data_IF_080451389289
#
_entry.id   IF_080451389289
#
_cell.length_a   1.000
_cell.length_b   1.000
_cell.length_c   1.000
_cell.angle_alpha   90.00
_cell.angle_beta   90.00
_cell.angle_gamma   90.00
#
_symmetry.space_group_name_H-M   'P 1'
#
loop_
_entity.id
_entity.type
_entity.pdbx_description
1 polymer ?
#
# COMPACT_ATOMS: atom_id res chain seq x y z
N UNK A 1 -24.27 -5.90 -8.13
CA UNK A 1 -23.34 -5.43 -9.67
C UNK A 1 -21.97 -5.21 -9.00
N UNK A 2 -21.60 -4.84 -8.04
CA UNK A 2 -20.16 -4.70 -7.16
C UNK A 2 -19.38 -5.97 -7.34
N UNK A 3 -19.95 -6.99 -6.44
CA UNK A 3 -19.92 -8.35 -6.41
C UNK A 3 -19.47 -8.95 -7.35
N UNK A 4 -20.39 -8.91 -8.49
CA UNK A 4 -20.71 -9.23 -9.75
C UNK A 4 -19.42 -8.76 -10.74
N UNK A 5 -19.28 -7.35 -10.68
CA UNK A 5 -17.95 -6.91 -11.42
C UNK A 5 -16.77 -7.59 -10.70
N UNK A 6 -16.52 -7.18 -9.70
CA UNK A 6 -15.09 -8.55 -8.97
C UNK A 6 -14.93 -9.52 -9.46
N UNK A 7 -16.31 -10.46 -9.51
CA UNK A 7 -16.12 -11.84 -10.27
C UNK A 7 -16.15 -11.93 -11.52
N UNK A 8 -16.21 -11.25 -12.03
CA UNK A 8 -15.74 -11.24 -13.42
C UNK A 8 -14.34 -10.80 -13.54
N UNK A 9 -13.86 -9.39 -12.87
CA UNK A 9 -12.54 -9.16 -13.03
C UNK A 9 -11.51 -9.89 -12.70
N UNK A 10 -11.89 -10.97 -11.94
CA UNK A 10 -11.18 -11.81 -11.07
C UNK A 10 -10.98 -13.07 -11.97
N UNK A 11 -12.07 -13.66 -12.65
CA UNK A 11 -12.34 -14.84 -13.42
C UNK A 11 -11.42 -14.37 -14.85
N UNK A 12 -11.75 -13.47 -15.58
CA UNK A 12 -10.85 -13.27 -16.66
C UNK A 12 -9.70 -12.24 -16.45
N UNK A 13 -9.84 -11.63 -15.62
CA UNK A 13 -8.56 -10.67 -15.95
C UNK A 13 -7.42 -11.01 -14.40
N UNK A 14 -7.29 -12.16 -13.55
CA UNK A 14 -6.81 -12.35 -12.38
C UNK A 14 -5.18 -13.04 -13.20
N UNK A 15 -5.35 -13.92 -13.78
CA UNK A 15 -3.86 -14.09 -14.66
C UNK A 15 -3.31 -13.09 -14.94
N UNK A 16 -3.68 -11.79 -15.92
CA UNK A 16 -3.20 -10.78 -16.17
C UNK A 16 -2.28 -10.01 -14.99
N UNK A 17 -3.34 -10.05 -13.85
CA UNK A 17 -2.98 -9.46 -12.75
C UNK A 17 -1.61 -9.99 -12.34
N UNK A 18 -2.11 -11.26 -12.14
CA UNK A 18 -0.56 -11.79 -11.83
C UNK A 18 0.94 -12.16 -12.96
N UNK A 19 0.75 -11.82 -14.05
CA UNK A 19 1.56 -11.78 -15.29
C UNK A 19 2.28 -10.41 -15.03
N UNK A 20 1.19 -9.35 -14.46
CA UNK A 20 1.86 -7.90 -14.38
C UNK A 20 2.50 -7.67 -12.78
N UNK A 21 2.26 -8.46 -11.93
CA UNK A 21 3.09 -8.30 -10.69
C UNK A 21 4.18 -8.93 -10.64
N UNK A 22 4.54 -10.15 -11.03
CA UNK A 22 6.07 -11.10 -11.54
C UNK A 22 6.76 -10.06 -12.71
N UNK A 23 5.59 -9.04 -14.04
CA UNK A 23 6.50 -8.15 -14.42
C UNK A 23 7.47 -7.34 -13.65
N UNK A 24 6.39 -6.30 -12.72
CA UNK A 24 6.84 -5.54 -11.56
C UNK A 24 8.04 -6.04 -11.13
N UNK A 25 8.46 -7.26 -10.53
CA UNK A 25 9.37 -8.43 -9.90
C UNK A 25 10.15 -8.30 -10.84
N UNK A 26 10.54 -8.80 -11.70
CA UNK A 26 11.73 -9.14 -12.71
C UNK A 26 11.89 -7.50 -13.36
N UNK A 27 11.23 -6.04 -13.28
CA UNK A 27 11.64 -4.57 -13.38
C UNK A 27 12.38 -4.49 -12.54
N UNK A 28 11.80 -4.72 -11.36
CA UNK A 28 12.88 -4.12 -9.95
C UNK A 28 14.16 -4.68 -9.93
N UNK A 29 14.19 -5.94 -9.99
CA UNK A 29 15.36 -6.74 -9.83
C UNK A 29 16.47 -6.25 -11.28
N UNK A 30 15.96 -6.21 -12.95
CA UNK A 30 16.68 -5.30 -13.83
C UNK A 30 16.83 -4.23 -13.12
N UNK A 31 16.62 -3.41 -12.75
CA UNK A 31 16.97 -2.35 -12.89
C UNK A 31 18.54 -2.09 -11.89
N UNK A 32 18.33 -3.29 -10.75
CA UNK A 32 19.17 -3.23 -9.92
C UNK A 32 20.94 -4.12 -10.64
N UNK A 33 20.79 -4.28 -11.56
CA UNK A 33 21.52 -5.09 -12.29
C UNK A 33 22.11 -4.32 -13.39
N UNK A 34 21.64 -3.24 -13.70
CA UNK A 34 21.75 -2.45 -15.13
C UNK A 34 22.51 -0.44 -14.60
N UNK A 35 22.92 -0.39 -15.86
CA UNK A 35 23.53 0.94 -15.60
C UNK A 35 22.50 2.07 -14.99
N UNK A 36 20.91 1.72 -15.07
CA UNK A 36 20.06 2.55 -14.31
C UNK A 36 20.27 2.97 -12.45
N UNK A 37 20.54 1.73 -12.10
CA UNK A 37 21.15 2.12 -10.32
C UNK A 37 21.87 2.91 -9.98
N UNK A 38 22.52 3.31 -10.83
CA UNK A 38 23.24 4.62 -10.96
C UNK A 38 22.83 5.90 -11.22
N UNK A 39 21.45 6.13 -11.60
CA UNK A 39 21.27 7.24 -11.80
C UNK A 39 21.14 8.07 -10.19
N UNK A 40 21.23 8.93 -10.12
CA UNK A 40 20.94 10.06 -8.83
C UNK A 40 19.81 11.10 -9.68
N UNK A 41 18.71 10.67 -8.67
CA UNK A 41 16.95 11.39 -8.63
C UNK A 41 17.58 12.79 -8.60
N UNK A 42 17.11 13.63 -9.65
CA UNK A 42 17.51 15.21 -9.05
C UNK A 42 18.46 15.24 -9.81
N UNK A 43 19.86 14.92 -10.90
CA UNK A 43 20.95 14.94 -11.33
C UNK A 43 22.14 14.54 -10.47
N UNK A 44 23.21 14.62 -10.86
CA UNK A 44 24.43 14.26 -10.40
C UNK A 44 24.84 14.87 -9.08
N UNK A 45 24.52 16.19 -9.14
CA UNK A 45 24.92 16.94 -7.69
C UNK A 45 23.87 16.90 -6.66
N UNK A 46 22.90 16.25 -6.85
CA UNK A 46 21.58 15.49 -6.14
C UNK A 46 22.17 15.35 -4.32
N UNK A 47 21.72 15.55 -3.47
CA UNK A 47 22.01 14.78 -2.06
C UNK A 47 20.39 14.64 -1.69
N UNK A 48 20.36 13.67 -0.84
CA UNK A 48 19.49 13.25 0.02
C UNK A 48 18.64 13.90 0.78
N UNK A 49 17.41 14.20 1.08
CA UNK A 49 16.59 15.69 1.47
C UNK A 49 16.27 15.12 2.67
N UNK A 50 16.38 13.50 2.81
CA UNK A 50 16.48 13.18 4.47
C UNK A 50 17.06 12.50 4.97
N UNK A 51 17.07 12.14 6.34
CA UNK A 51 17.79 11.06 6.88
C UNK A 51 17.69 9.51 6.39
N UNK A 52 18.37 8.74 6.33
CA UNK A 52 17.73 6.99 5.87
C UNK A 52 16.56 6.71 6.80
N UNK A 53 16.86 7.12 7.83
CA UNK A 53 15.75 6.63 9.27
C UNK A 53 14.47 7.66 8.76
N UNK A 54 14.46 8.78 8.57
CA UNK A 54 13.27 9.45 8.18
C UNK A 54 12.69 9.16 6.62
N UNK A 55 13.76 9.00 5.94
CA UNK A 55 13.19 7.97 4.32
C UNK A 55 12.46 6.85 4.71
N UNK A 56 12.63 5.95 5.22
CA UNK A 56 12.82 3.97 5.57
C UNK A 56 11.13 4.76 6.22
N UNK A 57 11.10 5.38 7.33
CA UNK A 57 9.96 6.02 8.18
C UNK A 57 8.62 6.11 7.49
N UNK A 58 9.04 7.02 6.48
CA UNK A 58 8.17 7.91 5.22
C UNK A 58 7.92 7.01 4.46
N UNK A 59 8.45 6.43 4.02
CA UNK A 59 8.08 4.35 2.97
C UNK A 59 7.30 3.72 3.23
N UNK A 60 7.65 2.92 4.75
CA UNK A 60 6.81 2.04 5.50
C UNK A 60 6.00 2.31 5.93
N UNK A 61 5.80 3.66 6.14
CA UNK A 61 4.37 4.14 6.82
C UNK A 61 3.18 4.13 6.58
N UNK A 62 3.60 3.92 4.88
CA UNK A 62 2.61 4.04 3.41
C UNK A 62 2.30 2.54 3.59
N UNK A 63 2.61 1.46 4.25
CA UNK A 63 3.06 0.07 4.24
C UNK A 63 1.82 -0.65 5.02
N UNK A 64 2.80 0.22 6.27
CA UNK A 64 2.08 -0.14 7.95
C UNK A 64 1.19 0.10 8.36
N UNK A 65 -0.11 0.42 7.10
CA UNK A 65 -1.69 0.21 7.91
C UNK A 65 -2.23 -0.94 8.28
N UNK A 66 -3.40 -0.45 8.29
CA UNK A 66 -4.70 -1.76 7.88
C UNK A 66 -4.25 -3.16 7.34
N UNK A 67 -3.59 -3.09 6.20
CA UNK A 67 -3.17 -3.79 5.81
C UNK A 67 -2.29 -5.14 6.28
N UNK A 68 -0.82 -4.30 6.95
CA UNK A 68 0.03 -5.25 7.66
C UNK A 68 -0.85 -5.69 9.31
N UNK A 69 -1.55 -4.70 9.73
CA UNK A 69 -1.99 -5.18 10.97
C UNK A 69 -2.96 -6.00 11.34
N UNK A 70 -3.80 -5.53 10.43
CA UNK A 70 -5.34 -6.59 10.32
C UNK A 70 -5.05 -8.12 9.01
N UNK A 71 -4.52 -7.62 7.73
CA UNK A 71 -4.27 -8.79 7.09
C UNK A 71 -3.15 -9.94 6.93
N UNK A 72 -2.07 -9.07 8.15
CA UNK A 72 -1.02 -9.77 8.67
C UNK A 72 -1.83 -10.83 9.37
N UNK A 73 -2.76 -11.07 9.94
CA UNK A 73 -3.30 -12.05 10.93
C UNK A 73 -4.99 -12.74 10.67
N UNK A 74 -5.39 -12.06 9.92
CA UNK A 74 -6.75 -12.59 9.25
C UNK A 74 -6.67 -13.36 8.23
N UNK A 75 -5.86 -13.15 7.19
CA UNK A 75 -5.60 -13.17 5.60
C UNK A 75 -4.82 -14.38 6.12
N UNK A 76 -4.08 -15.14 6.41
CA UNK A 76 -3.66 -16.76 6.91
C UNK A 76 -4.73 -17.57 7.61
N UNK A 77 -5.45 -16.94 8.34
CA UNK A 77 -6.83 -17.49 8.89
C UNK A 77 -8.07 -18.12 7.84
N UNK A 78 -7.85 -16.36 7.22
CA UNK A 78 -8.98 -16.76 5.78
C UNK A 78 -8.47 -17.71 4.71
N UNK A 79 -7.19 -17.78 4.69
CA UNK A 79 -6.57 -18.99 3.10
C UNK A 79 -6.88 -20.49 4.52
N UNK A 80 -7.10 -20.73 5.31
CA UNK A 80 -6.71 -22.02 6.11
C UNK A 80 -7.68 -22.44 5.80
N UNK A 81 -9.15 -21.91 5.69
CA UNK A 81 -10.30 -22.16 5.46
C UNK A 81 -11.02 -22.18 3.93
N UNK A 82 -10.80 -21.37 3.38
CA UNK A 82 -11.32 -20.81 2.17
C UNK A 82 -10.84 -21.50 0.71
N UNK A 83 -9.39 -21.46 0.92
CA UNK A 83 -8.44 -21.53 -0.23
C UNK A 83 -8.63 -22.79 -1.17
N UNK A 84 -8.81 -22.74 -2.09
CA UNK A 84 -9.25 -24.26 -3.13
C UNK A 84 -7.14 -25.34 -2.93
N UNK A 85 -7.36 -26.43 -2.78
CA UNK A 85 -6.39 -27.16 -2.51
C UNK A 85 -5.93 -27.37 -0.58
N UNK A 86 -6.22 -26.75 -0.05
CA UNK A 86 -6.45 -27.05 1.19
C UNK A 86 -6.73 -28.72 1.59
N UNK A 87 -6.40 -29.22 2.42
CA UNK A 87 -5.99 -30.59 2.94
C UNK A 87 -6.97 -30.65 4.16
N UNK A 88 -8.26 -31.48 3.97
CA UNK A 88 -9.02 -32.03 5.39
C UNK A 88 -8.15 -32.74 6.13
N UNK A 89 -8.05 -31.70 7.49
CA UNK A 89 -7.32 -32.67 9.09
C UNK A 89 -5.98 -32.58 8.69
N UNK A 90 -5.37 -32.19 7.40
CA UNK A 90 -3.75 -31.45 7.44
C UNK A 90 -3.23 -29.85 7.83
N UNK A 91 -3.95 -29.61 9.09
CA UNK A 91 -4.21 -28.39 9.88
C UNK A 91 -2.36 -27.52 9.64
N UNK A 92 -1.24 -28.49 9.33
CA UNK A 92 -0.02 -27.95 9.37
C UNK A 92 0.43 -27.87 7.79
N UNK A 93 0.24 -28.56 6.79
CA UNK A 93 0.39 -28.55 5.22
C UNK A 93 -0.77 -27.07 5.07
N UNK A 94 -2.00 -27.06 5.27
CA UNK A 94 -3.04 -25.73 5.22
C UNK A 94 -2.16 -24.49 5.89
N UNK A 95 -1.56 -24.52 7.35
CA UNK A 95 -0.83 -23.47 7.62
C UNK A 95 0.22 -22.61 7.01
N UNK A 96 0.73 -23.73 6.45
CA UNK A 96 2.19 -23.03 5.36
C UNK A 96 1.80 -23.03 4.07
N UNK A 97 1.01 -23.48 3.71
CA UNK A 97 0.11 -22.78 2.44
C UNK A 97 -0.49 -21.64 2.55
N UNK A 98 -1.20 -21.27 3.48
CA UNK A 98 -1.61 -19.84 4.24
C UNK A 98 -1.26 -18.62 3.81
N UNK A 99 0.01 -18.98 4.76
CA UNK A 99 1.08 -18.48 5.06
C UNK A 99 2.09 -17.94 3.91
N UNK A 100 2.43 -18.98 2.89
CA UNK A 100 2.94 -18.56 1.53
C UNK A 100 2.11 -17.73 0.88
N UNK A 101 0.86 -17.80 0.83
CA UNK A 101 -0.21 -16.93 0.24
C UNK A 101 -0.34 -15.72 0.98
N UNK A 102 -0.42 -15.49 2.15
CA UNK A 102 0.06 -14.16 2.64
C UNK A 102 1.32 -13.76 2.25
N UNK A 103 1.77 -14.07 2.30
CA UNK A 103 3.45 -13.66 2.08
C UNK A 103 3.69 -13.43 0.51
N UNK A 104 2.65 -13.99 -0.51
CA UNK A 104 2.50 -13.40 -1.78
C UNK A 104 1.86 -12.34 -1.75
N UNK A 105 0.99 -12.08 -1.44
CA UNK A 105 0.09 -10.75 -1.29
C UNK A 105 1.10 -10.02 -0.43
N UNK A 106 1.44 -9.90 0.69
CA UNK A 106 2.07 -8.95 1.62
C UNK A 106 3.68 -8.69 1.14
N UNK A 107 4.53 -9.69 0.41
CA UNK A 107 5.37 -9.71 0.31
C UNK A 107 6.06 -8.78 -0.93
N UNK A 108 7.42 -9.59 -1.73
CA UNK A 108 8.26 -8.80 -2.79
C UNK A 108 7.28 -7.98 -3.90
N UNK A 109 6.17 -9.36 -4.20
CA UNK A 109 5.34 -8.58 -5.46
C UNK A 109 4.29 -7.33 -5.25
N UNK A 110 4.19 -6.94 -3.80
CA UNK A 110 3.16 -5.75 -3.43
C UNK A 110 4.11 -4.62 -3.36
N UNK A 111 5.51 -4.71 -2.65
CA UNK A 111 6.72 -3.91 -2.98
C UNK A 111 6.96 -3.18 -4.22
N UNK A 112 7.50 -4.45 -4.94
CA UNK A 112 7.70 -4.23 -6.18
C UNK A 112 7.02 -3.12 -6.95
N UNK A 113 5.31 -3.45 -7.26
CA UNK A 113 4.48 -2.52 -8.02
C UNK A 113 4.75 -1.24 -7.80
N UNK A 114 4.83 -1.16 -5.75
CA UNK A 114 4.93 0.15 -5.20
C UNK A 114 6.26 1.13 -5.37
N UNK A 115 7.44 0.14 -5.67
CA UNK A 115 8.93 1.17 -5.93
C UNK A 115 9.14 1.33 -7.64
N UNK A 116 7.87 -0.04 -8.23
CA UNK A 116 8.33 0.33 -9.44
C UNK A 116 7.82 1.68 -10.21
N UNK A 117 6.25 1.87 -9.55
CA UNK A 117 5.51 3.13 -9.80
C UNK A 117 6.53 4.15 -9.10
N UNK A 118 7.24 4.30 -7.84
CA UNK A 118 7.42 5.42 -7.32
C UNK A 118 8.81 5.80 -7.97
N UNK A 119 9.74 4.91 -8.54
CA UNK A 119 10.77 4.81 -9.33
C UNK A 119 10.52 5.89 -10.38
N UNK A 120 9.52 4.87 -11.27
CA UNK A 120 8.85 6.08 -12.37
C UNK A 120 8.42 7.36 -12.15
N UNK A 121 7.76 7.39 -11.16
CA UNK A 121 7.25 9.04 -10.82
C UNK A 121 8.61 9.92 -10.28
N UNK A 122 9.16 9.82 -9.10
CA UNK A 122 10.70 10.38 -8.92
C UNK A 122 11.63 10.60 -10.52
N UNK A 123 11.84 9.70 -11.13
CA UNK A 123 13.01 9.62 -12.50
C UNK A 123 12.13 10.51 -13.19
N UNK A 124 10.60 10.79 -13.45
CA UNK A 124 9.99 11.56 -14.55
C UNK A 124 9.95 13.02 -13.88
N UNK A 125 9.32 13.29 -12.58
CA UNK A 125 9.32 14.60 -12.23
C UNK A 125 11.18 14.70 -12.15
N UNK A 126 11.50 14.04 -11.36
CA UNK A 126 13.01 15.23 -10.81
C UNK A 126 13.98 15.30 -11.70
N UNK A 127 14.48 13.98 -13.20
CA UNK A 127 15.17 13.73 -13.71
C UNK A 127 14.43 14.46 -15.12
N UNK A 128 13.09 14.08 -15.70
CA UNK A 128 13.07 14.91 -16.65
C UNK A 128 11.80 16.27 -16.84
N UNK A 129 11.76 16.74 -15.47
CA UNK A 129 11.17 17.69 -15.33
C UNK A 129 9.62 17.57 -15.74
N UNK A 130 8.75 16.43 -15.43
CA UNK A 130 7.82 16.31 -16.19
C UNK A 130 6.76 16.50 -14.69
N UNK A 131 5.39 16.79 -15.24
CA UNK A 131 4.29 16.67 -14.27
C UNK A 131 4.15 15.78 -13.20
N UNK A 132 3.75 15.74 -12.47
CA UNK A 132 3.88 14.64 -11.47
C UNK A 132 1.88 13.83 -11.30
N UNK A 133 2.13 13.44 -12.60
CA UNK A 133 0.47 12.85 -12.94
C UNK A 133 1.15 11.38 -13.94
N UNK A 134 0.05 10.44 -14.02
CA UNK A 134 0.23 9.07 -14.76
C UNK A 134 0.51 8.99 -15.61
N UNK A 135 -0.54 10.10 -16.43
CA UNK A 135 -0.65 10.67 -17.93
C UNK A 135 1.23 10.68 -18.13
N UNK A 136 1.86 11.75 -17.64
CA UNK A 136 3.53 12.12 -18.19
C UNK A 136 4.28 10.63 -18.13
N UNK A 137 3.82 9.33 -17.41
CA UNK A 137 4.73 8.57 -17.33
C UNK A 137 4.34 7.30 -18.36
N UNK A 138 3.74 7.49 -19.36
CA UNK A 138 3.30 7.11 -20.76
C UNK A 138 3.66 7.25 -21.65
N UNK A 139 4.82 8.45 -21.51
CA UNK A 139 5.22 9.25 -23.01
C UNK A 139 4.37 9.93 -23.81
N UNK A 140 5.41 10.98 -24.80
CA UNK A 140 4.76 12.05 -25.08
C UNK A 140 3.46 11.95 -26.12
N UNK A 141 3.58 10.59 -26.69
CA UNK A 141 1.84 10.32 -27.37
C UNK A 141 0.98 10.63 -26.34
N UNK A 142 0.98 10.04 -25.36
CA UNK A 142 -0.32 10.17 -24.76
C UNK A 142 -0.33 11.64 -23.41
N UNK A 143 0.48 11.75 -23.77
CA UNK A 143 0.92 12.92 -22.31
C UNK A 143 0.38 14.54 -23.48
N UNK A 144 0.76 14.07 -24.63
CA UNK A 144 0.09 15.26 -25.99
C UNK A 144 -1.11 14.62 -26.04
N UNK A 145 -1.70 14.31 -26.32
CA UNK A 145 -3.14 13.92 -26.53
C UNK A 145 -4.40 14.33 -24.95
N UNK A 146 -4.45 15.44 -25.58
CA UNK A 146 -5.37 16.29 -24.10
C UNK A 146 -6.29 14.93 -24.06
N UNK A 147 -7.94 14.84 -24.12
CA UNK A 147 -8.37 13.81 -23.63
C UNK A 147 -8.00 12.32 -23.37
N UNK A 148 -6.79 11.92 -23.69
CA UNK A 148 -6.37 10.97 -23.49
C UNK A 148 -5.45 11.09 -22.28
N UNK A 149 -5.05 11.94 -21.97
CA UNK A 149 -4.30 12.48 -20.79
C UNK A 149 -4.96 12.35 -19.38
N UNK A 150 -6.32 13.22 -20.16
CA UNK A 150 -7.00 13.66 -19.00
C UNK A 150 -7.98 12.76 -18.19
N UNK A 151 -7.97 11.84 -19.28
CA UNK A 151 -9.04 10.11 -18.64
C UNK A 151 -8.03 9.58 -18.34
N UNK A 152 -6.90 9.28 -18.42
CA UNK A 152 -6.18 8.23 -17.64
C UNK A 152 -5.90 8.92 -16.24
N UNK A 153 -5.26 10.20 -16.13
CA UNK A 153 -5.32 11.35 -14.65
C UNK A 153 -6.37 11.09 -13.87
N UNK A 154 -7.71 10.85 -14.42
CA UNK A 154 -9.44 10.95 -13.74
C UNK A 154 -9.31 9.43 -13.32
N UNK A 155 -8.96 8.53 -13.78
CA UNK A 155 -8.98 7.02 -13.36
C UNK A 155 -7.96 6.74 -12.19
N UNK A 156 -6.97 7.25 -12.56
CA UNK A 156 -5.56 7.50 -11.33
C UNK A 156 -6.48 7.66 -10.18
N UNK A 157 -6.82 9.60 -10.18
CA UNK A 157 -7.55 9.71 -9.32
C UNK A 157 -8.48 8.73 -8.33
N UNK A 158 -9.41 8.53 -9.41
CA UNK A 158 -10.56 7.85 -8.88
C UNK A 158 -10.27 6.88 -8.24
N UNK A 159 -9.58 5.95 -8.74
CA UNK A 159 -8.57 4.58 -8.29
C UNK A 159 -8.06 4.98 -6.62
N UNK A 160 -7.33 5.94 -6.69
CA UNK A 160 -6.51 6.51 -5.39
C UNK A 160 -8.00 7.05 -4.41
N UNK A 161 -9.06 7.54 -4.54
CA UNK A 161 -9.79 8.49 -3.56
C UNK A 161 -10.40 6.73 -2.83
N UNK A 162 -10.81 5.99 -4.17
CA UNK A 162 -11.33 4.12 -4.00
C UNK A 162 -10.47 3.78 -2.81
N UNK A 163 -9.29 3.67 -3.03
CA UNK A 163 -8.36 2.95 -2.34
C UNK A 163 -8.24 3.70 -0.62
N UNK A 164 -7.87 4.86 -0.68
CA UNK A 164 -7.49 5.40 0.52
C UNK A 164 -9.12 5.47 1.29
N UNK A 165 -10.27 5.19 0.81
CA UNK A 165 -11.68 5.39 1.25
C UNK A 165 -11.67 3.78 2.06
N UNK A 166 -11.78 2.72 1.34
CA UNK A 166 -11.27 1.53 1.46
C UNK A 166 -10.43 1.14 2.76
N UNK A 167 -9.79 1.94 3.02
CA UNK A 167 -8.76 2.02 3.70
C UNK A 167 -8.59 2.39 5.10
N UNK A 168 -9.82 3.62 5.39
CA UNK A 168 -10.35 4.15 6.18
C UNK A 168 -11.22 3.64 6.55
N UNK A 169 -12.19 3.34 5.81
CA UNK A 169 -13.68 2.08 6.27
C UNK A 169 -13.14 1.01 7.22
N UNK A 170 -12.20 0.18 6.41
CA UNK A 170 -11.45 -0.85 7.12
C UNK A 170 -10.83 -0.52 8.41
N UNK A 171 -10.04 0.50 8.66
CA UNK A 171 -9.01 0.80 9.58
C UNK A 171 -10.17 1.84 11.07
N UNK A 172 -11.68 1.90 10.44
CA UNK A 172 -12.77 2.45 11.57
C UNK A 172 -13.13 1.17 11.88
N UNK A 173 -13.32 0.41 11.12
CA UNK A 173 -14.13 -1.59 12.12
C UNK A 173 -13.04 -1.40 12.88
N UNK A 174 -11.85 -2.13 12.26
CA UNK A 174 -10.92 -2.24 13.11
C UNK A 174 -10.56 -1.49 14.13
N UNK A 175 -10.49 -0.58 14.61
CA UNK A 175 -10.25 0.60 15.79
C UNK A 175 -11.66 0.04 16.18
N UNK A 176 -12.90 0.29 15.83
CA UNK A 176 -14.35 0.04 16.65
C UNK A 176 -14.05 -1.13 17.38
N UNK A 177 -13.67 -2.01 16.51
CA UNK A 177 -13.69 -4.00 16.96
C UNK A 177 -12.39 -3.48 18.76
N UNK A 178 -11.81 -2.49 18.19
CA UNK A 178 -10.39 -3.01 19.44
C UNK A 178 -11.27 -2.21 21.04
N UNK A 179 -11.91 -0.86 20.49
CA UNK A 179 -12.53 -0.50 21.55
C UNK A 179 -13.68 -0.92 22.18
N UNK A 180 -14.15 -1.55 21.05
CA UNK A 180 -15.27 -2.77 21.92
C UNK A 180 -14.72 -3.69 23.20
N UNK A 181 -13.74 -4.39 22.78
CA UNK A 181 -12.63 -5.14 23.21
C UNK A 181 -12.00 -5.34 24.30
N UNK A 182 -11.61 -3.58 24.32
CA UNK A 182 -10.66 -3.50 25.68
C UNK A 182 -11.61 -2.58 26.39
N UNK A 183 -12.60 -1.34 25.67
CA UNK A 183 -13.08 -0.76 26.76
C UNK A 183 -14.97 -0.94 26.58
N UNK A 184 -15.39 -1.58 25.87
CA UNK A 184 -16.62 -2.10 26.67
C UNK A 184 -17.61 -0.96 25.36
N UNK A 185 -16.90 -0.30 24.50
CA UNK A 185 -17.42 0.98 23.67
C UNK A 185 -18.23 -0.08 22.90
N UNK A 186 -19.71 0.30 22.65
CA UNK A 186 -20.32 -0.46 21.49
C UNK A 186 -20.06 -0.18 19.99
N UNK A 187 -19.88 -1.10 19.14
CA UNK A 187 -20.12 -1.12 17.83
C UNK A 187 -21.11 -0.65 17.37
N UNK A 188 -21.38 1.00 17.24
CA UNK A 188 -22.46 1.77 16.78
C UNK A 188 -22.21 2.14 15.37
N UNK A 189 -23.00 3.03 14.65
CA UNK A 189 -22.81 3.54 13.60
C UNK A 189 -22.21 5.12 13.78
N UNK A 190 -22.57 5.56 15.06
CA UNK A 190 -22.46 6.57 15.67
C UNK A 190 -20.86 6.60 15.86
N UNK A 191 -20.63 5.91 16.65
CA UNK A 191 -19.55 5.23 16.96
C UNK A 191 -17.92 5.54 15.60
N UNK A 192 -18.22 4.88 14.73
CA UNK A 192 -17.46 4.51 13.66
C UNK A 192 -17.60 5.81 13.02
N UNK A 193 -18.47 6.42 12.75
CA UNK A 193 -18.90 7.99 12.38
C UNK A 193 -17.56 9.11 13.10
N UNK A 194 -17.53 8.98 14.25
CA UNK A 194 -16.66 9.85 15.13
C UNK A 194 -15.34 8.91 14.78
N UNK A 195 -14.86 8.07 14.78
CA UNK A 195 -13.78 7.28 14.19
C UNK A 195 -13.08 8.14 13.19
N UNK A 196 -13.86 7.53 12.02
CA UNK A 196 -13.29 7.93 10.48
C UNK A 196 -13.31 9.58 10.54
N UNK A 197 -14.22 10.13 11.34
CA UNK A 197 -13.82 11.71 11.11
C UNK A 197 -12.71 11.79 11.79
N UNK A 198 -12.43 11.80 13.22
CA UNK A 198 -11.09 11.63 13.82
C UNK A 198 -9.99 11.36 13.07
N UNK A 199 -9.94 9.94 12.56
CA UNK A 199 -8.49 9.77 11.80
C UNK A 199 -8.44 10.65 10.18
N UNK A 200 -9.68 11.26 10.21
CA UNK A 200 -9.76 11.61 8.69
C UNK A 200 -8.68 13.27 8.82
N UNK A 201 -9.43 13.50 10.13
CA UNK A 201 -9.14 14.93 10.86
C UNK A 201 -7.48 15.11 10.68
N UNK A 202 -7.10 13.62 11.28
CA UNK A 202 -5.29 13.69 11.50
C UNK A 202 -5.09 13.62 10.41
N UNK A 203 -4.94 13.06 9.28
CA UNK A 203 -4.77 12.40 8.04
C UNK A 203 -4.41 14.17 7.41
N UNK A 204 -5.47 14.75 7.23
CA UNK A 204 -5.74 16.29 6.72
C UNK A 204 -5.06 16.94 7.25
N UNK A 205 -4.53 17.11 8.45
CA UNK A 205 -3.68 18.15 9.25
C UNK A 205 -2.32 17.70 8.79
N UNK A 206 -2.19 16.34 8.74
CA UNK A 206 -0.93 15.92 8.66
C UNK A 206 -0.53 16.41 6.89
N UNK A 207 -1.20 16.62 6.15
CA UNK A 207 -1.16 16.72 4.59
C UNK A 207 -0.87 18.40 4.66
N UNK A 208 -1.90 18.99 5.44
CA UNK A 208 -2.00 20.45 4.93
C UNK A 208 -0.59 20.98 5.68
N UNK A 209 0.08 20.39 6.87
CA UNK A 209 1.37 20.72 7.52
C UNK A 209 2.90 20.23 6.70
N UNK A 210 2.08 19.60 5.21
CA UNK A 210 3.46 19.36 4.67
C UNK A 210 4.30 17.97 5.05
N UNK A 211 4.85 18.30 3.92
CA UNK A 211 5.76 16.75 4.34
C UNK A 211 6.96 17.12 5.27
N UNK A 212 7.43 17.95 5.56
CA UNK A 212 8.41 18.16 6.62
C UNK A 212 8.11 18.18 7.95
N UNK A 213 6.87 18.74 8.20
CA UNK A 213 6.23 18.81 9.54
C UNK A 213 5.17 17.98 9.70
N UNK A 214 4.40 17.55 8.88
CA UNK A 214 3.11 16.48 9.23
C UNK A 214 3.18 15.37 8.50
N UNK A 215 3.61 14.90 7.46
CA UNK A 215 3.65 13.65 7.41
C UNK A 215 4.97 12.69 7.41
N UNK A 216 6.48 13.82 7.54
CA UNK A 216 7.63 13.08 8.00
C UNK A 216 7.27 12.48 10.03
N UNK A 217 6.36 13.60 10.58
CA UNK A 217 6.29 13.21 11.81
C UNK A 217 5.24 12.02 11.75
N UNK A 218 4.47 12.10 11.21
CA UNK A 218 3.37 10.94 11.89
C UNK A 218 3.75 9.73 11.17
N UNK A 219 4.69 9.86 10.59
CA UNK A 219 5.62 8.49 10.25
C UNK A 219 6.78 7.67 10.98
N UNK A 220 6.95 9.24 11.52
CA UNK A 220 8.13 8.84 12.34
C UNK A 220 7.16 8.02 13.83
N UNK A 221 5.91 8.93 14.33
CA UNK A 221 4.89 7.97 15.42
C UNK A 221 4.78 6.10 15.11
N UNK A 222 4.03 6.74 13.77
CA UNK A 222 3.49 5.03 13.09
C UNK A 222 5.20 4.29 13.46
N UNK A 223 6.17 4.41 13.01
CA UNK A 223 7.19 3.34 12.75
C UNK A 223 7.69 3.32 14.19
N UNK A 224 7.36 3.68 15.17
CA UNK A 224 7.62 3.79 16.58
C UNK A 224 6.91 2.58 17.38
N UNK A 225 5.51 2.66 16.77
CA UNK A 225 4.25 2.55 17.18
C UNK A 225 4.82 0.66 16.96
N UNK A 226 4.78 0.68 15.12
CA UNK A 226 4.83 -0.26 14.74
C UNK A 226 6.05 -1.44 15.02
N UNK A 227 7.25 -0.63 15.65
CA UNK A 227 8.70 -1.80 15.63
C UNK A 227 8.20 -1.75 17.27
N UNK A 228 7.73 -1.44 18.04
CA UNK A 228 7.66 -1.43 19.58
C UNK A 228 6.29 -2.70 19.43
N UNK A 229 5.12 -2.62 18.73
CA UNK A 229 4.48 -3.64 18.59
C UNK A 229 5.12 -4.86 18.23
N UNK A 230 6.22 -5.34 17.15
CA UNK A 230 6.71 -6.38 16.49
C UNK A 230 7.82 -6.71 17.51
N UNK A 231 8.11 -5.90 18.63
CA UNK A 231 9.31 -6.52 19.57
C UNK A 231 8.40 -6.74 20.26
N UNK A 232 7.24 -6.35 21.14
CA UNK A 232 5.96 -7.03 21.85
C UNK A 232 5.91 -8.43 21.65
N UNK A 233 5.48 -8.50 20.44
CA UNK A 233 5.01 -9.82 20.12
C UNK A 233 6.15 -11.02 19.86
N UNK A 234 7.13 -10.37 19.47
CA UNK A 234 8.69 -11.42 19.30
C UNK A 234 9.04 -11.88 20.75
N UNK A 235 8.88 -10.46 21.87
CA UNK A 235 9.17 -11.29 23.32
C UNK A 235 7.94 -12.22 23.82
N UNK A 236 6.78 -11.53 23.90
CA UNK A 236 5.70 -12.06 24.38
C UNK A 236 4.27 -13.15 23.93
N UNK A 237 4.96 -13.01 22.27
CA UNK A 237 3.83 -14.00 21.37
C UNK A 237 4.04 -15.21 21.16
#
# INVERSE_FOLDING_TARGET
FFLDLQTFLSKYLGWMIIVLANGFVIFSIFLIFTRYKDIKLGGSKAKPTYSYVNWIAMLFSAGLGIGLLFYGVAEPIMHMNSYPGMVEGDISYNAGKAIGLANLHWGIHGWAIYSSLGLCFAFASYNKKLPFRVSSLLGSKVSNNKPLAILIDIIAILTTVFGVTTSLGLGTVQISSGLAHVFSINETFSNQVIIITVITLIGLISVCLGLDTGIKKLSQVNMILATTLMVFIFIFG
#
